data_IF_521471889594
#
_entry.id   IF_521471889594
#
_cell.length_a   1.000
_cell.length_b   1.000
_cell.length_c   1.000
_cell.angle_alpha   90.00
_cell.angle_beta   90.00
_cell.angle_gamma   90.00
#
_symmetry.space_group_name_H-M   'P 1'
#
loop_
_entity.id
_entity.type
_entity.pdbx_description
1 polymer ?
#
# COMPACT_ATOMS: atom_id res chain seq x y z
N UNK A 1 17.42 -1.05 -1.14
CA UNK A 1 16.96 -2.27 -1.93
C UNK A 1 17.60 -2.91 -2.81
N UNK A 2 17.14 -4.64 -2.63
CA UNK A 2 18.08 -5.47 -3.36
C UNK A 2 17.37 -5.49 -5.49
N UNK A 3 18.21 -5.59 -6.20
CA UNK A 3 17.75 -6.39 -7.63
C UNK A 3 17.76 -7.56 -7.79
N UNK A 4 16.90 -8.58 -8.27
CA UNK A 4 17.45 -9.59 -8.13
C UNK A 4 16.20 -10.17 -9.78
N UNK A 5 17.31 -10.91 -10.54
CA UNK A 5 16.60 -11.16 -11.87
C UNK A 5 15.68 -12.33 -11.77
N UNK A 6 14.58 -12.59 -12.76
CA UNK A 6 13.84 -13.77 -12.49
C UNK A 6 14.20 -15.08 -12.31
N UNK A 7 15.29 -15.55 -13.07
CA UNK A 7 16.61 -16.54 -13.42
C UNK A 7 17.29 -16.57 -12.01
N UNK A 8 17.65 -15.87 -11.57
CA UNK A 8 18.32 -15.97 -9.87
C UNK A 8 17.08 -16.15 -8.55
N UNK A 9 16.03 -15.42 -8.90
CA UNK A 9 14.72 -15.81 -8.21
C UNK A 9 14.68 -17.45 -7.88
N UNK A 10 14.77 -17.62 -9.14
CA UNK A 10 13.94 -19.52 -9.60
C UNK A 10 15.24 -20.27 -8.51
N UNK A 11 16.80 -19.98 -9.45
CA UNK A 11 17.80 -20.45 -8.55
C UNK A 11 18.34 -20.43 -6.98
N UNK A 12 17.58 -19.25 -6.53
CA UNK A 12 17.81 -18.94 -5.01
C UNK A 12 16.94 -18.43 -4.50
N UNK A 13 15.41 -19.00 -5.10
CA UNK A 13 13.90 -18.56 -3.91
C UNK A 13 14.35 -18.71 -2.14
N UNK A 14 14.99 -20.42 -1.88
CA UNK A 14 14.70 -20.14 -0.57
C UNK A 14 15.66 -19.44 -0.16
N UNK A 15 16.56 -18.88 -0.14
CA UNK A 15 18.05 -17.77 0.40
C UNK A 15 17.48 -16.29 -0.04
N UNK A 16 16.43 -16.28 -0.85
CA UNK A 16 16.16 -14.79 -1.13
C UNK A 16 14.72 -14.63 0.10
N UNK A 17 13.57 -16.04 0.31
CA UNK A 17 12.79 -15.49 1.14
C UNK A 17 13.09 -15.49 2.24
N UNK A 18 14.31 -16.62 2.23
CA UNK A 18 14.47 -16.12 4.19
C UNK A 18 15.43 -14.31 4.57
N UNK A 19 15.87 -13.64 3.66
CA UNK A 19 16.08 -12.22 3.44
C UNK A 19 15.14 -11.74 3.73
N UNK A 20 13.70 -11.87 3.04
CA UNK A 20 12.80 -11.37 2.94
C UNK A 20 11.73 -11.22 4.24
N UNK A 21 12.16 -12.64 4.86
CA UNK A 21 11.13 -13.11 6.43
C UNK A 21 12.54 -12.21 7.81
N UNK A 22 13.89 -11.84 6.82
CA UNK A 22 14.80 -11.19 7.97
C UNK A 22 13.54 -9.43 7.63
N UNK A 23 12.75 -9.33 6.91
CA UNK A 23 12.73 -8.09 6.53
C UNK A 23 12.35 -6.91 5.45
N UNK A 24 13.62 -7.95 4.76
CA UNK A 24 14.01 -7.28 3.21
C UNK A 24 13.25 -6.98 2.39
N UNK A 25 13.12 -6.16 1.45
CA UNK A 25 12.40 -5.96 0.52
C UNK A 25 13.10 -6.07 -1.03
N UNK A 26 13.01 -6.97 -1.50
CA UNK A 26 13.32 -7.14 -2.82
C UNK A 26 12.98 -6.94 -4.17
N UNK A 27 13.35 -6.13 -5.27
CA UNK A 27 12.64 -5.77 -6.59
C UNK A 27 12.86 -7.17 -7.19
N UNK A 28 12.54 -7.68 -8.09
CA UNK A 28 12.17 -8.97 -9.26
C UNK A 28 12.42 -8.31 -10.64
N UNK A 29 13.79 -8.73 -11.35
CA UNK A 29 13.31 -7.66 -12.55
C UNK A 29 13.54 -9.11 -13.83
N UNK A 30 12.82 -9.04 -14.60
CA UNK A 30 12.87 -9.51 -15.97
C UNK A 30 13.10 -9.12 -16.79
N UNK A 31 14.93 -8.83 -17.50
CA UNK A 31 16.07 -8.25 -18.84
C UNK A 31 15.67 -7.06 -18.39
N UNK A 32 16.33 -7.29 -16.56
CA UNK A 32 16.80 -5.48 -16.16
C UNK A 32 15.66 -4.39 -16.09
N UNK A 33 14.61 -4.81 -16.68
CA UNK A 33 12.80 -4.33 -15.91
C UNK A 33 12.33 -5.08 -15.12
N UNK A 34 11.63 -4.16 -13.88
CA UNK A 34 11.26 -4.41 -12.67
C UNK A 34 9.87 -4.96 -12.93
N UNK A 35 9.62 -6.02 -12.36
CA UNK A 35 8.20 -6.75 -12.51
C UNK A 35 7.60 -7.44 -11.25
N UNK A 36 7.97 -7.50 -10.15
CA UNK A 36 7.40 -7.85 -9.15
C UNK A 36 8.12 -6.97 -7.89
N UNK A 37 7.68 -6.85 -7.11
CA UNK A 37 8.72 -6.85 -5.40
C UNK A 37 8.14 -7.96 -4.27
N UNK A 38 9.07 -8.39 -3.90
CA UNK A 38 9.08 -10.05 -2.94
C UNK A 38 9.60 -9.05 -1.10
N UNK A 39 8.28 -8.64 -0.84
CA UNK A 39 8.35 -8.10 0.67
C UNK A 39 8.03 -9.17 2.08
N UNK A 40 8.33 -8.84 2.74
CA UNK A 40 7.43 -9.54 4.30
C UNK A 40 6.23 -9.27 4.16
N UNK A 41 6.11 -10.63 4.87
CA UNK A 41 4.09 -9.83 5.01
C UNK A 41 4.02 -9.70 6.10
N UNK A 42 3.11 -8.91 6.22
CA UNK A 42 2.56 -7.94 7.53
C UNK A 42 2.64 -8.71 8.59
N UNK A 43 3.38 -8.65 9.94
CA UNK A 43 3.04 -9.03 10.82
C UNK A 43 1.94 -8.35 11.47
N UNK A 44 0.50 -8.80 11.19
CA UNK A 44 -0.99 -7.97 12.13
C UNK A 44 -2.01 -8.29 11.62
N UNK A 45 -2.94 -7.75 12.07
CA UNK A 45 -4.45 -7.69 11.67
C UNK A 45 -4.55 -6.57 10.08
N UNK A 46 -6.23 -6.61 10.20
CA UNK A 46 -6.04 -5.63 8.98
C UNK A 46 -5.51 -4.78 8.89
N UNK A 47 -5.65 -3.83 9.55
CA UNK A 47 -4.95 -2.68 9.88
C UNK A 47 -3.37 -2.61 9.49
N UNK A 48 -2.59 -3.18 9.73
CA UNK A 48 -1.33 -3.53 9.85
C UNK A 48 -0.96 -3.27 8.06
N UNK A 49 -2.05 -4.83 7.51
CA UNK A 49 -1.90 -5.04 6.12
C UNK A 49 -2.61 -3.86 5.07
N UNK A 50 -3.06 -3.57 5.44
CA UNK A 50 -3.77 -2.13 4.55
C UNK A 50 -2.26 -1.14 4.70
N UNK A 51 -1.93 -0.59 5.70
CA UNK A 51 -0.51 -0.16 5.94
C UNK A 51 0.28 -0.11 4.90
N UNK A 52 0.84 -1.81 5.05
CA UNK A 52 1.80 -2.06 4.21
C UNK A 52 1.74 -2.43 2.92
N UNK A 53 0.31 -2.50 2.04
CA UNK A 53 -0.16 -2.83 0.83
C UNK A 53 -0.37 -1.36 0.42
N UNK A 54 -0.25 0.07 1.41
CA UNK A 54 -0.55 1.49 0.98
C UNK A 54 -2.07 1.68 0.40
N UNK A 55 -2.92 1.15 0.81
CA UNK A 55 -4.10 1.66 1.12
C UNK A 55 -4.74 2.57 2.19
N UNK A 56 -3.73 2.59 3.07
CA UNK A 56 -4.07 3.59 4.01
C UNK A 56 -2.46 3.94 4.60
N UNK A 57 -2.52 5.41 5.01
CA UNK A 57 -1.05 6.01 5.38
C UNK A 57 -1.76 6.64 6.99
N UNK A 58 -0.55 6.16 7.77
CA UNK A 58 -0.54 6.37 9.33
C UNK A 58 -1.20 7.82 9.62
N UNK A 59 -1.64 7.70 10.57
CA UNK A 59 -1.68 9.22 10.95
C UNK A 59 -1.01 9.96 11.52
N UNK A 60 -1.31 11.25 11.39
CA UNK A 60 0.12 11.94 11.39
C UNK A 60 -0.52 13.27 12.97
N UNK A 61 -1.32 13.44 12.79
CA UNK A 61 -2.00 13.86 14.03
C UNK A 61 -2.95 13.38 15.10
N UNK A 62 -2.81 13.71 16.34
CA UNK A 62 -4.19 13.25 17.01
C UNK A 62 -5.54 14.22 16.57
N UNK A 63 -6.55 13.07 16.87
CA UNK A 63 -7.65 13.63 16.37
C UNK A 63 -8.59 14.58 17.10
N UNK A 64 -7.69 15.43 18.26
CA UNK A 64 -8.03 16.54 19.35
C UNK A 64 -7.43 17.96 18.62
N UNK A 65 -6.54 17.45 17.58
CA UNK A 65 -5.73 18.67 16.63
C UNK A 65 -6.15 18.37 15.01
N UNK A 66 -7.17 17.73 14.61
CA UNK A 66 -7.51 17.93 13.46
C UNK A 66 -7.83 19.49 12.94
N UNK A 67 -7.75 19.92 11.89
CA UNK A 67 -7.91 21.32 11.19
C UNK A 67 -9.43 21.62 11.18
N UNK A 68 -9.83 23.10 11.45
CA UNK A 68 -11.11 23.44 10.45
C UNK A 68 -11.66 22.56 9.57
N UNK A 69 -12.57 22.53 10.03
CA UNK A 69 -13.47 21.66 8.60
C UNK A 69 -13.17 22.67 7.46
N UNK A 70 -12.58 21.61 6.11
CA UNK A 70 -13.13 22.27 4.79
C UNK A 70 -13.69 22.71 4.22
N UNK A 71 -14.15 24.27 4.12
CA UNK A 71 -15.24 25.02 3.47
C UNK A 71 -15.00 24.58 1.65
N UNK A 72 -16.36 24.45 1.20
CA UNK A 72 -16.28 24.13 -0.24
C UNK A 72 -16.44 25.52 -1.09
N UNK A 73 -15.97 25.31 -2.09
CA UNK A 73 -16.37 26.40 -3.24
C UNK A 73 -17.59 26.54 -3.35
N UNK A 74 -18.11 27.59 -3.44
CA UNK A 74 -19.51 27.59 -4.01
C UNK A 74 -19.96 26.69 -5.25
N UNK A 75 -20.82 25.97 -5.22
CA UNK A 75 -21.41 25.37 -6.53
C UNK A 75 -21.07 24.17 -6.61
N UNK A 76 -19.74 23.60 -5.63
CA UNK A 76 -18.51 22.26 -5.49
C UNK A 76 -20.38 21.34 -4.97
N UNK A 77 -20.43 20.25 -5.36
CA UNK A 77 -21.58 19.69 -4.54
C UNK A 77 -20.84 18.82 -3.84
N UNK A 78 -21.36 18.70 -2.52
CA UNK A 78 -21.05 18.19 -1.07
C UNK A 78 -20.02 16.67 -1.48
N UNK A 79 -18.90 17.05 -1.20
CA UNK A 79 -18.34 14.81 -1.01
C UNK A 79 -20.01 14.15 -0.57
N UNK A 80 -20.33 14.00 0.59
CA UNK A 80 -21.30 13.20 0.60
C UNK A 80 -22.44 13.02 0.09
N UNK A 81 -22.35 14.21 -0.60
CA UNK A 81 -23.71 14.02 -1.67
C UNK A 81 -23.12 13.45 -3.12
N UNK A 82 -21.81 13.87 -3.77
CA UNK A 82 -21.17 12.71 -4.45
C UNK A 82 -20.78 11.16 -3.72
N UNK A 83 -20.47 10.98 -2.96
CA UNK A 83 -20.40 9.54 -2.33
C UNK A 83 -21.71 8.83 -2.26
N UNK A 84 -23.16 9.14 -1.92
CA UNK A 84 -23.86 8.60 -1.71
C UNK A 84 -24.51 8.25 -3.22
N UNK A 85 -24.31 9.25 -3.87
CA UNK A 85 -25.13 9.05 -5.41
C UNK A 85 -24.12 7.81 -6.35
N UNK A 86 -22.61 8.12 -6.20
CA UNK A 86 -21.49 6.48 -6.52
C UNK A 86 -22.02 5.52 -5.35
N UNK A 87 -22.55 5.23 -4.28
CA UNK A 87 -22.83 4.20 -3.54
C UNK A 87 -24.43 3.68 -4.28
N UNK A 88 -25.09 4.50 -4.76
CA UNK A 88 -27.06 3.69 -5.46
C UNK A 88 -26.73 2.30 -5.97
N UNK A 89 -25.43 1.77 -6.73
CA UNK A 89 -24.75 0.70 -7.28
C UNK A 89 -24.56 -0.44 -6.52
N UNK A 90 -24.02 0.24 -5.06
CA UNK A 90 -23.34 -0.84 -4.43
C UNK A 90 -24.40 -1.86 -3.89
N UNK A 91 -24.31 -2.84 -3.45
CA UNK A 91 -24.90 -4.36 -3.30
C UNK A 91 -24.66 -4.77 -2.01
#
# INVERSE_FOLDING_TARGET
MASVGVRELRQRASELLRRVEAGETIEITDRGRPVALLSPMPEGGPYDQMLASGEIDRATIDFDDLPEPLELAAGVELPSVTLARLREHER
#
